data_IF_876761003380
#
_entry.id   IF_876761003380
#
_cell.length_a   1.000
_cell.length_b   1.000
_cell.length_c   1.000
_cell.angle_alpha   90.00
_cell.angle_beta   90.00
_cell.angle_gamma   90.00
#
_symmetry.space_group_name_H-M   'P 1'
#
loop_
_entity.id
_entity.type
_entity.pdbx_description
1 polymer ?
#
# COMPACT_ATOMS: atom_id res chain seq x y z
N UNK A 1 -5.26 -5.51 11.16
CA UNK A 1 -5.72 -4.24 10.64
C UNK A 1 -6.25 -4.65 9.80
N UNK A 2 -7.93 -4.58 9.15
CA UNK A 2 -8.13 -4.74 7.96
C UNK A 2 -7.85 -3.38 6.84
N UNK A 3 -7.71 -3.78 5.40
CA UNK A 3 -7.75 -2.88 4.43
C UNK A 3 -9.22 -3.18 4.28
N UNK A 4 -9.66 -1.32 4.11
CA UNK A 4 -11.21 -1.20 4.15
C UNK A 4 -11.37 -1.21 2.48
N UNK A 5 -10.42 -1.20 1.68
CA UNK A 5 -10.72 -1.11 0.38
C UNK A 5 -8.50 -0.97 -0.47
N UNK A 6 -8.72 -1.79 -1.61
CA UNK A 6 -7.11 -1.39 -1.73
C UNK A 6 -7.39 -1.62 -3.45
N UNK A 7 -6.66 -0.13 -4.52
CA UNK A 7 -6.40 0.05 -5.28
C UNK A 7 -5.29 0.19 -5.91
N UNK A 8 -5.46 -0.66 -7.06
CA UNK A 8 -4.11 -0.86 -7.84
C UNK A 8 -4.21 -0.32 -9.25
N UNK A 9 -2.95 0.67 -10.09
CA UNK A 9 -3.02 0.78 -11.25
C UNK A 9 -1.89 0.40 -11.54
N UNK A 10 -1.47 0.00 -12.49
CA UNK A 10 -0.30 -0.80 -13.46
C UNK A 10 -0.12 -0.19 -14.61
N UNK A 11 0.83 0.34 -15.64
CA UNK A 11 0.69 0.76 -16.86
C UNK A 11 1.45 -0.77 -17.78
N UNK A 12 1.90 -1.62 -16.84
CA UNK A 12 2.29 -2.57 -17.72
C UNK A 12 2.48 -3.88 -16.65
N UNK A 13 2.59 -5.12 -17.15
CA UNK A 13 3.37 -6.23 -15.84
C UNK A 13 4.49 -6.16 -16.06
N UNK A 14 4.83 -6.44 -14.75
CA UNK A 14 6.24 -6.78 -14.24
C UNK A 14 6.98 -7.53 -14.78
N UNK A 15 8.20 -7.07 -15.09
CA UNK A 15 9.30 -8.36 -15.48
C UNK A 15 10.59 -8.44 -14.58
N UNK A 16 10.73 -9.99 -14.56
CA UNK A 16 11.47 -10.41 -13.69
C UNK A 16 10.69 -11.28 -12.67
N UNK A 17 11.70 -11.83 -11.82
CA UNK A 17 10.74 -12.41 -10.90
C UNK A 17 10.82 -11.62 -9.38
N UNK A 18 10.96 -10.22 -9.23
CA UNK A 18 11.38 -8.97 -8.30
C UNK A 18 10.33 -8.08 -8.48
N UNK A 19 9.42 -7.61 -7.47
CA UNK A 19 8.63 -6.13 -7.72
C UNK A 19 8.84 -5.77 -6.15
N UNK A 20 9.47 -4.79 -6.33
CA UNK A 20 9.82 -3.50 -5.66
C UNK A 20 8.90 -2.67 -5.10
N UNK A 21 8.64 -2.66 -3.63
CA UNK A 21 7.41 -1.61 -2.95
C UNK A 21 8.19 -0.66 -2.41
N UNK A 22 7.83 0.38 -2.71
CA UNK A 22 7.90 1.64 -1.66
C UNK A 22 6.77 2.22 -1.61
N UNK A 23 6.49 2.22 0.00
CA UNK A 23 5.73 3.06 0.09
C UNK A 23 5.94 3.69 1.31
N UNK A 24 4.48 5.00 1.37
CA UNK A 24 4.04 5.50 2.33
C UNK A 24 2.83 5.60 2.90
N UNK A 25 2.99 5.39 4.15
CA UNK A 25 1.52 5.60 5.53
C UNK A 25 1.12 6.55 6.46
N UNK A 26 -0.07 7.13 6.08
CA UNK A 26 0.03 7.93 7.01
C UNK A 26 -1.54 7.20 8.01
N UNK A 27 -1.20 7.44 9.38
CA UNK A 27 -2.25 7.52 10.37
C UNK A 27 -2.98 8.07 11.35
N UNK A 28 -3.78 8.04 11.44
CA UNK A 28 -5.03 9.38 12.39
C UNK A 28 -5.34 8.65 13.50
N UNK A 29 -5.61 9.54 14.34
CA UNK A 29 -5.64 8.96 15.74
C UNK A 29 -6.95 8.23 16.61
N UNK A 30 -7.97 8.64 15.03
CA UNK A 30 -9.43 8.13 14.71
C UNK A 30 -9.58 7.25 14.37
N UNK A 31 -8.67 6.08 14.12
CA UNK A 31 -8.66 4.30 13.77
C UNK A 31 -8.53 4.71 12.01
N UNK A 32 -8.46 6.11 11.59
CA UNK A 32 -8.67 6.07 10.18
C UNK A 32 -6.95 6.20 9.12
N UNK A 33 -6.34 5.32 8.59
CA UNK A 33 -5.41 5.19 7.91
C UNK A 33 -5.04 5.28 5.87
N UNK A 34 -4.23 5.60 5.52
CA UNK A 34 -4.13 5.83 4.08
C UNK A 34 -3.03 4.99 4.05
N UNK A 35 -2.51 4.07 3.01
CA UNK A 35 -1.32 4.02 2.23
C UNK A 35 -1.31 4.12 0.91
N UNK A 36 -0.02 4.59 0.29
CA UNK A 36 0.11 4.96 -0.74
C UNK A 36 1.77 4.14 -1.11
N UNK A 37 1.72 2.81 -2.30
CA UNK A 37 3.23 2.77 -2.62
C UNK A 37 3.31 2.90 -4.23
N UNK A 38 4.36 3.16 -4.12
CA UNK A 38 4.78 2.66 -5.81
C UNK A 38 5.47 1.39 -6.31
N UNK A 39 4.70 0.85 -7.02
CA UNK A 39 5.35 -0.51 -7.48
C UNK A 39 6.41 -0.10 -8.76
N UNK A 40 7.76 -1.25 -8.55
CA UNK A 40 8.68 -1.01 -9.38
C UNK A 40 8.96 -2.49 -10.01
N UNK A 41 9.91 -2.67 -11.58
CA UNK A 41 10.11 -4.40 -11.51
C UNK A 41 11.90 -3.43 -11.54
N UNK A 42 12.54 -4.69 -12.35
CA UNK A 42 14.07 -4.61 -12.56
C UNK A 42 13.99 -3.35 -13.60
N UNK A 43 13.41 -2.63 -14.27
CA UNK A 43 13.48 -1.71 -15.15
C UNK A 43 12.38 -0.61 -14.51
N UNK A 44 12.59 -0.45 -13.19
CA UNK A 44 11.97 0.62 -12.70
C UNK A 44 10.44 0.58 -12.24
N UNK A 45 9.78 1.92 -12.43
CA UNK A 45 8.38 2.21 -11.59
C UNK A 45 7.16 1.66 -12.65
N UNK A 46 6.63 0.50 -12.10
CA UNK A 46 5.29 0.04 -12.85
C UNK A 46 3.86 0.52 -12.77
N UNK A 47 3.61 0.76 -11.65
CA UNK A 47 2.60 1.50 -11.10
C UNK A 47 2.33 2.17 -9.70
N UNK A 48 0.97 1.85 -9.14
CA UNK A 48 0.83 2.07 -7.62
C UNK A 48 -0.24 1.38 -6.99
N UNK A 49 -0.22 1.24 -6.09
CA UNK A 49 -1.27 1.02 -5.23
C UNK A 49 -1.89 2.22 -4.35
N UNK A 50 -3.16 2.28 -3.28
CA UNK A 50 -3.77 2.93 -3.19
C UNK A 50 -4.57 2.02 -2.00
N UNK A 51 -4.21 2.35 -0.34
CA UNK A 51 -5.33 1.35 0.23
C UNK A 51 -5.95 2.14 1.44
N UNK A 52 -7.46 1.83 1.55
CA UNK A 52 -7.53 2.75 3.06
C UNK A 52 -7.13 1.51 4.04
N UNK A 53 -6.93 2.14 5.10
CA UNK A 53 -6.99 1.13 6.37
C UNK A 53 -8.02 1.66 7.63
N UNK A 54 -8.57 0.43 8.58
CA UNK A 54 -9.07 0.78 9.31
C UNK A 54 -7.99 0.65 10.78
N UNK A 55 -7.73 1.29 11.41
CA UNK A 55 -6.55 0.93 12.74
C UNK A 55 -8.07 0.64 13.90
N UNK A 56 -7.23 -0.64 14.43
CA UNK A 56 -8.18 -0.84 15.86
C UNK A 56 -7.56 -0.28 16.96
N UNK A 57 -8.29 -0.13 18.11
CA UNK A 57 -6.99 0.37 19.17
C UNK A 57 -6.63 -0.65 19.41
N UNK A 58 -5.02 -0.53 19.66
CA UNK A 58 -4.63 -1.37 20.97
C UNK A 58 -5.16 -1.70 22.42
N UNK A 59 -5.40 -3.42 22.24
CA UNK A 59 -5.99 -3.42 23.28
C UNK A 59 -4.85 -3.49 24.57
N UNK A 60 -5.45 -2.92 25.27
CA UNK A 60 -4.96 -2.78 26.71
C UNK A 60 -5.06 -4.49 27.23
N UNK A 61 -3.18 -4.83 27.51
CA UNK A 61 -3.12 -5.64 28.69
C UNK A 61 -4.26 -5.66 30.06
#
# INVERSE_FOLDING_TARGET
WPNADLSMHLSRLPVGPWVGIKTRSDWFADGRGVTESEIHDVYGRIGRSTQAVVLAPASSA
#
